data_IF_807490160374
#
_entry.id   IF_807490160374
#
_cell.length_a   1.000
_cell.length_b   1.000
_cell.length_c   1.000
_cell.angle_alpha   90.00
_cell.angle_beta   90.00
_cell.angle_gamma   90.00
#
_symmetry.space_group_name_H-M   'P 1'
#
loop_
_entity.id
_entity.type
_entity.pdbx_description
1 polymer ?
#
# COMPACT_ATOMS: atom_id res chain seq x y z
N UNK A 1 15.64 -1.52 -15.34
CA UNK A 1 14.81 -0.46 -14.76
C UNK A 1 14.67 0.15 -14.06
N UNK A 2 15.15 1.59 -14.38
CA UNK A 2 15.43 2.86 -13.79
C UNK A 2 14.87 4.16 -14.27
N UNK A 3 14.00 4.31 -15.45
CA UNK A 3 12.97 5.02 -15.98
C UNK A 3 11.88 5.61 -14.93
N UNK A 4 11.12 4.14 -14.74
CA UNK A 4 9.91 4.39 -14.14
C UNK A 4 9.93 5.48 -12.41
N UNK A 5 11.49 4.33 -12.23
CA UNK A 5 11.80 5.09 -10.37
C UNK A 5 12.04 6.86 -10.37
N UNK A 6 12.59 7.25 -11.85
CA UNK A 6 12.88 8.07 -12.02
C UNK A 6 11.97 9.07 -12.11
N UNK A 7 10.95 9.04 -13.00
CA UNK A 7 9.67 9.41 -13.56
C UNK A 7 9.00 9.90 -12.23
N UNK A 8 8.74 8.44 -11.28
CA UNK A 8 7.88 8.77 -10.04
C UNK A 8 8.81 9.58 -9.18
N UNK A 9 10.08 9.81 -9.47
CA UNK A 9 10.92 10.82 -7.86
C UNK A 9 10.79 12.31 -8.71
N UNK A 10 10.65 12.26 -10.13
CA UNK A 10 10.51 13.94 -10.46
C UNK A 10 9.78 14.09 -10.15
N UNK A 11 8.17 13.48 -10.97
CA UNK A 11 6.69 13.71 -10.49
C UNK A 11 6.53 14.20 -8.87
N UNK A 12 7.10 13.46 -8.26
CA UNK A 12 6.74 13.32 -6.61
C UNK A 12 7.16 14.48 -6.33
N UNK A 13 8.66 14.91 -6.35
CA UNK A 13 9.14 16.23 -6.11
C UNK A 13 8.77 17.22 -6.92
N UNK A 14 7.84 17.37 -8.06
CA UNK A 14 7.25 18.56 -8.69
C UNK A 14 6.40 18.50 -7.64
N UNK A 15 5.55 17.79 -7.28
CA UNK A 15 4.22 18.24 -6.37
C UNK A 15 4.22 17.73 -5.10
N UNK A 16 5.10 17.99 -4.75
CA UNK A 16 6.07 18.31 -3.30
C UNK A 16 6.34 19.63 -2.73
N UNK A 17 6.50 20.46 -4.27
CA UNK A 17 7.40 21.48 -4.27
C UNK A 17 6.17 22.31 -3.62
N UNK A 18 4.81 22.45 -3.54
CA UNK A 18 3.83 23.90 -3.32
C UNK A 18 3.29 23.46 -1.85
N UNK A 19 3.43 22.03 -1.75
CA UNK A 19 2.77 21.65 -0.17
C UNK A 19 3.32 21.82 1.23
N UNK A 20 4.93 21.70 0.49
CA UNK A 20 5.93 21.68 1.59
C UNK A 20 7.51 21.87 1.33
N UNK A 21 8.01 22.84 1.07
CA UNK A 21 9.28 23.10 0.63
C UNK A 21 10.13 22.33 1.46
N UNK A 22 10.05 21.60 2.55
CA UNK A 22 10.90 21.06 3.29
C UNK A 22 10.84 19.31 3.26
N UNK A 23 9.78 18.59 2.75
CA UNK A 23 9.30 17.57 2.49
C UNK A 23 9.88 16.61 0.98
N UNK A 24 10.93 15.83 1.58
CA UNK A 24 11.74 14.85 0.18
C UNK A 24 10.89 14.33 -0.70
N UNK A 25 10.96 14.16 -1.47
CA UNK A 25 10.48 12.69 -2.28
C UNK A 25 11.01 11.35 -1.20
N UNK A 26 11.91 11.12 -1.14
CA UNK A 26 12.68 9.76 -0.20
C UNK A 26 11.82 9.74 0.97
N UNK A 27 11.49 10.71 1.78
CA UNK A 27 11.20 10.68 2.72
C UNK A 27 10.01 10.53 2.77
N UNK A 28 8.71 11.10 1.81
CA UNK A 28 7.41 10.98 1.93
C UNK A 28 7.31 9.06 1.23
N UNK A 29 8.35 8.30 0.47
CA UNK A 29 8.36 7.26 0.18
C UNK A 29 8.58 6.18 1.57
N UNK A 30 9.41 6.59 2.06
CA UNK A 30 9.94 5.82 3.25
C UNK A 30 8.92 6.24 4.18
N UNK A 31 7.74 6.46 3.87
CA UNK A 31 6.68 6.94 4.99
C UNK A 31 5.62 6.17 4.89
N UNK A 32 5.25 6.20 3.30
CA UNK A 32 4.33 5.39 2.78
C UNK A 32 4.63 4.02 2.80
N UNK A 33 6.09 3.50 2.66
CA UNK A 33 6.52 2.04 2.75
C UNK A 33 6.41 1.63 3.82
N UNK A 34 5.69 2.07 5.03
CA UNK A 34 5.37 1.75 6.49
C UNK A 34 4.01 1.12 6.54
N UNK A 35 3.08 1.47 5.18
CA UNK A 35 1.68 0.92 5.16
C UNK A 35 2.36 -0.70 4.35
N UNK A 36 2.13 -1.78 5.39
CA UNK A 36 2.45 -2.56 4.77
C UNK A 36 1.70 -3.52 4.08
N UNK A 37 1.43 -4.18 3.18
CA UNK A 37 0.40 -5.67 2.55
C UNK A 37 1.00 -6.64 3.20
N UNK A 38 -0.21 -7.43 3.92
CA UNK A 38 -0.03 -8.80 4.47
C UNK A 38 -0.96 -9.77 3.59
N UNK A 39 -0.40 -10.57 3.49
CA UNK A 39 -1.88 -12.01 3.53
C UNK A 39 -1.65 -12.37 4.36
N UNK A 40 -2.92 -13.07 5.15
CA UNK A 40 -3.01 -13.29 6.51
C UNK A 40 -3.49 -14.86 6.23
N UNK A 41 -3.24 -16.09 6.30
CA UNK A 41 -3.48 -17.40 6.38
C UNK A 41 -4.15 -18.20 7.53
N UNK A 42 -5.80 -18.06 7.56
CA UNK A 42 -6.42 -18.50 8.48
C UNK A 42 -6.86 -19.89 8.51
N UNK A 43 -6.30 -21.16 8.94
CA UNK A 43 -7.47 -22.50 8.71
C UNK A 43 -8.81 -22.43 9.33
N UNK A 44 -9.58 -22.70 8.25
CA UNK A 44 -10.95 -23.29 8.57
C UNK A 44 -11.07 -24.52 9.53
N UNK A 45 -12.42 -24.79 9.83
CA UNK A 45 -12.77 -25.93 10.27
C UNK A 45 -13.17 -27.24 9.15
N UNK A 46 -13.37 -26.63 7.88
CA UNK A 46 -13.26 -27.78 6.44
C UNK A 46 -12.04 -27.87 6.35
N UNK A 47 -10.90 -28.05 6.45
CA UNK A 47 -9.39 -28.00 5.87
C UNK A 47 -9.25 -27.11 5.12
N UNK A 48 -10.02 -25.87 4.82
CA UNK A 48 -9.73 -25.00 3.74
C UNK A 48 -8.93 -24.06 4.37
N UNK A 49 -7.90 -23.27 4.13
CA UNK A 49 -7.03 -21.53 4.11
C UNK A 49 -8.04 -20.39 3.82
N UNK A 50 -8.36 -19.65 4.89
CA UNK A 50 -9.32 -18.42 4.32
C UNK A 50 -7.38 -17.36 4.24
N UNK A 51 -7.57 -16.78 3.31
CA UNK A 51 -6.67 -15.97 2.90
C UNK A 51 -7.08 -14.52 2.65
N UNK A 52 -6.29 -13.71 4.05
CA UNK A 52 -6.81 -12.35 3.90
C UNK A 52 -5.38 -11.32 3.20
N UNK A 53 -5.69 -10.81 2.04
CA UNK A 53 -5.08 -9.28 1.37
C UNK A 53 -5.24 -8.22 2.35
N UNK A 54 -4.33 -7.82 3.32
CA UNK A 54 -4.67 -6.63 3.86
C UNK A 54 -3.65 -5.64 4.04
N UNK A 55 -4.17 -4.44 3.98
CA UNK A 55 -2.68 -3.15 4.27
C UNK A 55 -3.00 -2.95 5.61
N UNK A 56 -2.14 -2.63 6.19
CA UNK A 56 -2.05 -1.71 7.65
C UNK A 56 -2.68 -0.96 8.02
N UNK A 57 -3.01 -0.61 8.68
CA UNK A 57 -3.76 0.55 8.86
C UNK A 57 -3.19 1.79 8.60
N UNK A 58 -3.41 2.90 8.17
CA UNK A 58 -2.43 4.38 8.13
C UNK A 58 -2.82 5.31 9.14
N UNK A 59 -1.36 5.40 9.81
CA UNK A 59 -1.18 6.48 11.12
C UNK A 59 -1.33 7.23 10.68
N UNK A 60 -2.17 8.51 11.66
CA UNK A 60 -2.26 9.81 11.55
C UNK A 60 -1.61 10.60 10.32
N UNK A 61 -0.01 10.71 10.47
CA UNK A 61 0.86 11.51 9.69
C UNK A 61 0.37 10.36 7.93
N UNK A 62 0.33 9.05 7.92
CA UNK A 62 -0.30 8.95 6.56
C UNK A 62 -1.33 9.46 6.34
N UNK A 63 -2.38 9.50 6.85
CA UNK A 63 -3.58 10.37 6.34
C UNK A 63 -3.22 11.97 5.82
N UNK A 64 -2.46 12.57 6.42
CA UNK A 64 -2.19 14.04 6.35
C UNK A 64 -1.50 13.81 5.08
N UNK A 65 -0.33 12.82 4.59
CA UNK A 65 -0.03 13.21 3.29
C UNK A 65 -0.68 12.30 2.13
N UNK A 66 -1.63 11.61 2.24
CA UNK A 66 -2.67 11.34 1.34
C UNK A 66 -3.18 12.64 1.08
N UNK A 67 -3.76 13.25 1.67
CA UNK A 67 -4.85 14.34 1.90
C UNK A 67 -3.91 15.47 1.23
N UNK A 68 -2.55 15.81 1.46
CA UNK A 68 -1.70 16.84 1.05
C UNK A 68 -1.50 16.66 -0.46
N UNK A 69 -1.52 15.36 -0.41
CA UNK A 69 -1.12 14.40 -2.36
C UNK A 69 -2.40 13.88 -3.03
N UNK A 70 -3.78 14.58 -2.22
CA UNK A 70 -5.14 13.95 -2.81
C UNK A 70 -4.72 12.62 -3.60
N UNK A 71 -4.65 12.28 -3.00
CA UNK A 71 -4.39 10.26 -2.83
C UNK A 71 -5.25 9.60 -1.76
N UNK A 72 -5.65 8.49 -2.50
CA UNK A 72 -6.71 7.63 -1.71
C UNK A 72 -6.45 6.37 -1.78
N UNK A 73 -6.16 5.00 -0.48
CA UNK A 73 -5.58 4.29 -0.26
C UNK A 73 -6.43 2.92 -1.49
N UNK A 74 -5.81 2.42 -2.45
CA UNK A 74 -7.28 1.17 -3.02
C UNK A 74 -7.75 0.70 -2.05
N UNK A 75 -9.17 0.05 -2.38
CA UNK A 75 -10.04 -0.84 -1.49
C UNK A 75 -8.95 -2.22 -1.72
N UNK A 76 -9.66 -2.60 -0.33
CA UNK A 76 -9.14 -3.83 0.43
C UNK A 76 -9.26 -5.12 -0.33
N UNK A 77 -8.73 -6.11 -1.37
CA UNK A 77 -9.20 -6.50 -2.07
C UNK A 77 -10.53 -7.94 -1.22
N UNK A 78 -11.17 -8.92 -1.96
CA UNK A 78 -12.35 -9.62 -0.67
C UNK A 78 -11.71 -10.57 -0.26
N UNK A 79 -11.69 -11.00 0.83
CA UNK A 79 -11.31 -12.56 1.64
C UNK A 79 -11.25 -13.46 0.22
N UNK A 80 -10.28 -14.74 0.53
CA UNK A 80 -10.24 -15.77 -0.51
C UNK A 80 -10.01 -16.96 0.12
N UNK A 81 -11.22 -17.95 -0.45
CA UNK A 81 -11.09 -19.20 0.36
C UNK A 81 -10.23 -20.38 -0.45
N UNK A 82 -9.34 -20.71 -0.50
CA UNK A 82 -8.32 -21.97 -1.04
C UNK A 82 -8.14 -23.19 -0.64
N UNK A 83 -8.78 -24.10 -1.38
CA UNK A 83 -9.14 -25.60 -0.49
C UNK A 83 -7.29 -25.87 -0.89
N UNK A 84 -7.22 -26.88 -0.23
CA UNK A 84 -5.83 -27.53 -0.29
C UNK A 84 -5.36 -28.16 -2.02
N UNK A 85 -4.50 -27.35 -2.38
CA UNK A 85 -4.19 -27.91 -3.59
C UNK A 85 -4.63 -26.91 -4.49
N UNK A 86 -5.95 -26.01 -4.43
CA UNK A 86 -5.96 -25.11 -5.57
C UNK A 86 -6.34 -23.82 -5.75
N UNK A 87 -5.33 -22.89 -6.13
CA UNK A 87 -6.01 -21.40 -5.96
C UNK A 87 -6.48 -21.44 -7.26
N UNK A 88 -8.04 -21.25 -6.85
CA UNK A 88 -9.47 -21.03 -7.81
C UNK A 88 -9.52 -19.74 -7.96
N UNK A 89 -8.84 -18.88 -9.24
CA UNK A 89 -8.74 -18.01 -9.82
C UNK A 89 -10.23 -17.48 -10.42
#
# INVERSE_FOLDING_TARGET
>A
MAFIAYCLHVTLRARLRPLAPGLTPRAVLDKFATIQMLDLHFPTTDDRTLILSRYTHPHPDHRLLLQQLNLTLPAQPPPRISSRGKLLS
#
